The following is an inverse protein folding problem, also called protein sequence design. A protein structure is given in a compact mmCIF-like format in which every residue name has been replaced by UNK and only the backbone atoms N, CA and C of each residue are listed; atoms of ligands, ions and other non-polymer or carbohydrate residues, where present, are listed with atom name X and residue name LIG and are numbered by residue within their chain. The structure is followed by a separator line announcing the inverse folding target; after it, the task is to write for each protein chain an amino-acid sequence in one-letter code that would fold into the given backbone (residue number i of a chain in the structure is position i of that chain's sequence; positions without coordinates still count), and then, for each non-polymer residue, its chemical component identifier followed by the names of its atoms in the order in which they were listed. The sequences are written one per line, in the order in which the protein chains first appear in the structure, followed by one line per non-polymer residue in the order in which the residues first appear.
data_IF_954838673719
#
_entry.id   IF_954838673719
#
_cell.length_a   1.000
_cell.length_b   1.000
_cell.length_c   1.000
_cell.angle_alpha   90.00
_cell.angle_beta   90.00
_cell.angle_gamma   90.00
#
_symmetry.space_group_name_H-M   'P 1'
#
loop_
_entity.id
_entity.type
_entity.pdbx_description
1 polymer ?
#
# COMPACT_ATOMS: atom_id res chain seq x y z
N UNK A 1 27.06 27.29 -4.43
CA UNK A 1 26.22 27.22 -5.30
C UNK A 1 24.84 26.66 -4.65
N UNK A 2 23.81 26.98 -5.39
CA UNK A 2 22.55 26.35 -4.69
C UNK A 2 22.25 25.19 -5.55
N UNK A 3 22.24 23.81 -4.70
CA UNK A 3 21.58 23.12 -5.63
C UNK A 3 20.05 22.61 -6.08
N UNK A 4 20.15 23.14 -7.41
CA UNK A 4 18.49 23.28 -7.91
C UNK A 4 17.70 21.91 -7.68
N UNK A 5 16.99 21.30 -6.91
CA UNK A 5 15.83 20.29 -6.43
C UNK A 5 15.42 20.16 -7.45
N UNK A 6 15.45 19.11 -7.92
CA UNK A 6 14.39 18.66 -9.29
C UNK A 6 13.07 18.97 -8.86
N UNK A 7 12.62 18.88 -7.61
CA UNK A 7 11.41 18.85 -6.99
C UNK A 7 11.21 19.34 -5.67
N UNK A 8 9.96 19.73 -5.00
CA UNK A 8 10.14 20.57 -3.99
C UNK A 8 10.41 18.96 -2.82
N UNK A 9 10.37 19.59 -1.56
CA UNK A 9 10.81 18.90 -0.71
C UNK A 9 9.40 18.26 0.06
N UNK A 10 8.22 18.94 -0.25
CA UNK A 10 7.32 18.30 0.42
C UNK A 10 6.65 16.80 -0.99
N UNK A 11 6.95 16.84 -2.23
CA UNK A 11 6.92 16.21 -3.02
C UNK A 11 7.92 15.21 -3.26
N UNK A 12 8.75 15.77 -2.87
CA UNK A 12 10.12 14.28 -2.81
C UNK A 12 9.48 13.46 -1.39
N UNK A 13 9.20 14.31 -0.32
CA UNK A 13 8.79 13.34 1.38
C UNK A 13 7.94 12.10 0.71
N UNK A 14 6.78 12.89 0.26
CA UNK A 14 5.36 12.45 -0.81
C UNK A 14 5.50 10.98 -1.12
N UNK A 15 6.33 11.55 -2.07
CA UNK A 15 6.87 10.34 -3.31
C UNK A 15 7.61 8.87 -2.61
N UNK A 16 8.70 9.30 -1.67
CA UNK A 16 9.31 8.30 -0.70
C UNK A 16 8.07 7.69 -0.12
N UNK A 17 7.55 8.37 0.78
CA UNK A 17 6.15 7.68 1.72
C UNK A 17 5.63 6.66 0.91
N UNK A 18 5.25 7.44 -0.34
CA UNK A 18 4.22 6.62 -1.66
C UNK A 18 4.81 5.31 -1.75
N UNK A 19 6.15 5.49 -1.90
CA UNK A 19 6.83 4.27 -2.55
C UNK A 19 6.92 3.33 -1.91
N UNK A 20 7.37 3.67 0.01
CA UNK A 20 7.44 2.51 0.90
C UNK A 20 6.16 2.00 1.25
N UNK A 21 4.74 2.62 0.95
CA UNK A 21 3.37 2.19 1.29
C UNK A 21 3.63 0.89 0.26
N UNK A 22 3.68 1.78 -0.86
CA UNK A 22 3.28 0.71 -2.13
C UNK A 22 4.23 -0.19 -2.01
N UNK A 23 4.94 -0.22 -2.37
CA UNK A 23 5.94 -1.56 -2.33
C UNK A 23 6.16 -2.85 -1.04
N UNK A 24 5.56 -2.17 0.45
CA UNK A 24 5.20 -2.75 1.37
C UNK A 24 3.53 -3.58 1.27
N UNK A 25 2.76 -2.22 0.53
CA UNK A 25 1.66 -3.35 -0.16
C UNK A 25 1.16 -4.16 -0.77
N UNK A 26 2.50 -4.16 -1.99
CA UNK A 26 2.59 -5.27 -3.24
C UNK A 26 3.41 -6.87 -2.18
N UNK A 27 3.74 -6.63 -1.25
CA UNK A 27 4.43 -7.45 -0.77
C UNK A 27 3.33 -8.51 0.31
N UNK A 28 3.10 -7.50 0.85
CA UNK A 28 1.60 -7.72 1.60
C UNK A 28 0.57 -8.82 0.73
N UNK A 29 0.12 -8.21 -0.78
CA UNK A 29 -0.84 -8.30 -1.06
C UNK A 29 -0.14 -10.28 -1.98
N UNK A 30 0.84 -10.16 -2.07
CA UNK A 30 1.78 -11.06 -2.86
C UNK A 30 1.41 -12.42 -2.10
N UNK A 31 2.09 -11.88 -0.71
CA UNK A 31 1.69 -12.73 0.67
C UNK A 31 0.50 -13.23 0.84
N UNK A 32 -0.48 -12.03 0.31
CA UNK A 32 -2.01 -12.38 1.43
C UNK A 32 -2.67 -13.57 0.04
N UNK A 33 -2.41 -13.25 -1.14
CA UNK A 33 -2.53 -14.23 -2.35
C UNK A 33 -2.18 -15.57 -2.47
N UNK A 34 -0.76 -15.76 -1.86
CA UNK A 34 -0.32 -17.04 -1.50
C UNK A 34 -1.35 -17.56 -0.52
N UNK A 35 -1.69 -17.02 0.43
CA UNK A 35 -2.68 -17.93 1.57
C UNK A 35 -4.13 -17.66 1.44
N UNK A 36 -4.54 -16.84 0.30
CA UNK A 36 -5.69 -17.40 0.06
C UNK A 36 -5.94 -18.36 -1.30
N UNK A 37 -4.80 -19.05 -1.69
CA UNK A 37 -4.91 -19.77 -2.62
C UNK A 37 -4.43 -21.39 -2.42
N UNK A 38 -3.09 -21.11 -1.51
CA UNK A 38 -2.62 -22.06 -0.90
C UNK A 38 -3.18 -22.82 0.39
N UNK A 39 -3.53 -24.28 0.81
CA UNK A 39 -4.63 -24.63 1.42
C UNK A 39 -3.55 -24.29 2.43
N UNK A 40 -4.38 -24.52 3.69
CA UNK A 40 -3.53 -24.18 5.19
C UNK A 40 -3.45 -25.59 6.06
N UNK A 41 -4.38 -26.75 5.40
CA UNK A 41 -4.63 -27.84 5.98
C UNK A 41 -3.44 -28.68 5.86
N UNK A 42 -2.76 -29.23 7.10
CA UNK A 42 -1.08 -30.63 6.65
C UNK A 42 -2.11 -31.32 6.25
N UNK A 43 -1.54 -32.33 6.24
CA UNK A 43 -1.76 -33.77 6.05
C UNK A 43 -2.90 -34.28 6.17
N UNK A 44 -3.86 -33.88 5.30
CA UNK A 44 -5.06 -34.96 5.63
C UNK A 44 -5.54 -36.36 5.13
N UNK A 45 -4.81 -36.84 5.47
CA UNK A 45 -4.97 -38.20 4.54
C UNK A 45 -5.13 -38.34 2.86
N UNK A 46 -3.88 -37.57 2.41
CA UNK A 46 -4.18 -37.44 1.30
C UNK A 46 -5.58 -36.67 0.20
N UNK A 47 -6.32 -35.87 0.88
CA UNK A 47 -7.22 -35.26 0.72
C UNK A 47 -6.48 -33.43 0.21
N UNK A 48 -5.46 -33.40 1.07
CA UNK A 48 -4.87 -31.90 0.37
C UNK A 48 -4.16 -32.31 -0.41
N UNK A 49 -4.23 -32.01 -1.97
CA UNK A 49 -3.67 -32.45 -2.98
C UNK A 49 -2.17 -31.35 -2.95
N UNK A 50 -2.14 -30.29 -2.39
CA UNK A 50 -1.24 -29.28 -2.39
C UNK A 50 0.04 -29.08 -0.65
N UNK A 51 -0.84 -30.46 0.02
CA UNK A 51 0.14 -31.07 1.03
C UNK A 51 1.74 -30.56 0.68
N UNK A 52 2.24 -29.74 1.75
CA UNK A 52 3.86 -29.96 1.36
C UNK A 52 4.33 -29.17 0.20
N UNK A 53 3.48 -28.82 -0.94
CA UNK A 53 3.99 -27.54 -2.27
C UNK A 53 4.77 -26.58 -1.17
N UNK A 54 5.62 -26.03 -1.85
CA UNK A 54 6.61 -25.26 -1.72
C UNK A 54 6.77 -24.10 -2.44
N UNK A 55 6.71 -22.93 -2.33
CA UNK A 55 6.49 -22.22 -3.84
C UNK A 55 7.59 -20.96 -3.22
N UNK A 56 9.00 -20.83 -4.16
CA UNK A 56 10.01 -20.19 -3.26
C UNK A 56 10.46 -20.21 -1.66
N UNK A 57 9.53 -20.29 -0.71
CA UNK A 57 9.90 -19.92 0.89
C UNK A 57 8.80 -21.14 1.25
N UNK A 58 9.31 -21.71 2.38
CA UNK A 58 8.39 -22.48 2.79
C UNK A 58 7.14 -21.17 3.71
N UNK A 59 6.13 -22.19 4.08
CA UNK A 59 5.52 -21.47 4.69
C UNK A 59 5.11 -20.46 5.88
N UNK A 60 6.10 -20.57 6.67
CA UNK A 60 6.46 -19.67 7.98
C UNK A 60 7.26 -18.38 7.16
N UNK A 61 8.16 -18.92 6.69
CA UNK A 61 8.51 -17.40 5.87
C UNK A 61 7.49 -16.74 5.40
N UNK A 62 7.04 -17.33 4.05
CA UNK A 62 5.45 -16.67 4.14
C UNK A 62 4.95 -15.62 5.11
N UNK A 63 4.23 -16.24 6.14
CA UNK A 63 4.09 -15.70 7.25
C UNK A 63 4.91 -14.55 7.98
N UNK A 64 6.27 -14.89 7.65
CA UNK A 64 7.56 -13.38 8.66
C UNK A 64 6.84 -12.12 8.08
N UNK A 65 7.01 -12.80 6.39
CA UNK A 65 7.32 -11.83 5.11
C UNK A 65 5.58 -10.76 5.13
N UNK A 66 4.63 -11.47 5.03
CA UNK A 66 3.48 -11.24 5.23
C UNK A 66 2.75 -10.62 6.83
N UNK A 67 3.69 -10.62 7.73
CA UNK A 67 2.98 -9.87 9.05
C UNK A 67 4.12 -8.73 8.95
N UNK A 68 5.34 -8.69 8.42
CA UNK A 68 6.48 -7.79 8.62
C UNK A 68 6.10 -6.93 7.78
N UNK A 69 5.69 -7.10 6.30
CA UNK A 69 5.11 -5.83 5.09
C UNK A 69 3.74 -5.35 5.80
N UNK A 70 2.85 -6.39 6.30
CA UNK A 70 1.91 -5.31 6.79
C UNK A 70 1.75 -4.19 8.14
N UNK A 71 2.99 -5.03 9.19
CA UNK A 71 3.58 -4.08 10.06
C UNK A 71 3.90 -2.63 9.60
N UNK A 72 5.03 -2.79 8.53
CA UNK A 72 5.32 -1.71 7.81
C UNK A 72 4.27 -0.81 7.13
N UNK A 73 2.83 -1.42 6.27
CA UNK A 73 2.41 -0.88 5.57
C UNK A 73 1.10 -0.26 7.01
N UNK A 74 1.25 -0.32 7.80
CA UNK A 74 0.40 0.15 9.28
C UNK A 74 1.42 1.59 9.40
N UNK A 75 3.09 1.15 9.95
CA UNK A 75 3.91 2.32 10.02
C UNK A 75 3.64 3.48 9.19
N UNK A 76 3.55 3.14 7.55
CA UNK A 76 3.61 4.22 6.66
C UNK A 76 2.49 4.52 6.37
N UNK A 77 0.90 3.96 6.37
CA UNK A 77 0.18 4.72 6.62
C UNK A 77 -0.34 5.48 7.20
N UNK A 78 0.33 5.68 9.12
CA UNK A 78 0.08 6.38 10.02
C UNK A 78 0.64 7.38 9.88
N UNK A 79 2.35 7.51 9.14
CA UNK A 79 2.68 8.37 8.51
C UNK A 79 1.80 9.75 7.65
N UNK A 80 1.56 8.47 6.65
CA UNK A 80 0.53 9.07 5.04
C UNK A 80 -0.38 10.09 5.92
N UNK A 81 -1.35 9.67 6.63
CA UNK A 81 -2.81 10.26 6.76
C UNK A 81 -2.35 11.25 7.32
N UNK A 82 -1.59 12.33 8.03
CA UNK A 82 -0.71 13.72 8.42
C UNK A 82 -0.38 14.44 6.98
N UNK A 83 0.18 13.40 6.30
CA UNK A 83 0.55 14.35 5.13
C UNK A 83 -0.41 15.40 4.40
N UNK A 84 -1.26 14.22 3.82
CA UNK A 84 -2.65 14.24 3.21
C UNK A 84 -3.50 15.13 4.49
N UNK A 85 -3.40 15.28 5.42
CA UNK A 85 -4.30 15.97 6.28
C UNK A 85 -5.37 16.51 5.38
N UNK A 86 -4.57 17.67 4.95
CA UNK A 86 -5.34 19.26 4.54
C UNK A 86 -6.69 18.64 3.27
N UNK A 87 -5.71 17.70 2.39
CA UNK A 87 -6.46 17.22 1.20
C UNK A 87 -7.91 16.24 1.79
N UNK A 88 -7.89 15.39 2.82
CA UNK A 88 -8.83 14.67 3.41
C UNK A 88 -9.88 15.87 3.64
N UNK A 89 -9.33 16.93 4.55
CA UNK A 89 -10.09 17.59 5.67
C UNK A 89 -11.07 18.25 3.88
N UNK A 90 -10.40 18.68 3.02
CA UNK A 90 -11.43 19.18 2.02
C UNK A 90 -12.25 18.72 1.01
N UNK A 91 -11.41 17.10 0.72
CA UNK A 91 -12.29 16.61 0.53
C UNK A 91 -13.82 15.92 0.99
N UNK A 92 -13.76 15.53 2.05
CA UNK A 92 -14.73 15.09 3.05
C UNK A 92 -15.67 16.65 2.97
N UNK A 93 -15.27 17.49 3.31
CA UNK A 93 -16.21 18.82 3.29
C UNK A 93 -16.84 18.81 2.21
N UNK A 94 -16.04 18.79 0.56
CA UNK A 94 -17.06 18.51 -0.50
C UNK A 94 -18.00 17.53 -0.78
N UNK A 95 -17.16 16.34 -0.20
CA UNK A 95 -17.83 15.04 -0.41
C UNK A 95 -19.30 15.07 0.44
N UNK A 96 -19.38 15.86 1.77
CA UNK A 96 -20.12 16.33 2.15
C UNK A 96 -21.52 17.09 1.58
N UNK A 97 -20.67 17.82 1.38
CA UNK A 97 -21.68 19.24 0.66
C UNK A 97 -22.58 18.91 -0.81
N UNK A 98 -21.93 17.52 -1.53
CA UNK A 98 -22.31 17.07 -2.37
C UNK A 98 -23.25 16.02 -1.46
N UNK A 99 -23.59 15.37 -0.92
CA UNK A 99 -24.30 14.42 -0.14
C UNK A 99 -25.64 15.05 0.03
N UNK A 100 -25.26 16.32 0.62
CA UNK A 100 -26.62 16.95 1.38
C UNK A 100 -27.22 18.26 -0.23
N UNK A 101 -26.80 17.99 -1.56
CA UNK A 101 -27.47 18.69 -2.91
C UNK A 101 -26.62 19.98 -2.67
N UNK A 102 -25.29 20.88 -1.77
CA UNK A 102 -25.37 22.06 -1.66
C UNK A 102 -24.27 22.07 -2.76
N UNK A 103 -23.54 20.98 -3.37
CA UNK A 103 -22.46 21.09 -4.75
C UNK A 103 -22.18 20.10 -5.24
N UNK A 104 -22.12 20.27 -6.50
CA UNK A 104 -21.87 18.75 -7.19
C UNK A 104 -20.60 18.91 -7.60
N UNK A 105 -19.47 17.83 -7.19
CA UNK A 105 -18.56 17.55 -7.52
C UNK A 105 -18.90 16.46 -8.86
N UNK A 106 -17.60 17.15 -9.75
CA UNK A 106 -17.21 16.47 -10.88
C UNK A 106 -17.43 14.85 -10.73
N UNK A 107 -18.14 14.02 -11.69
CA UNK A 107 -18.26 12.40 -11.78
C UNK A 107 -16.66 11.67 -11.79
N UNK A 108 -15.97 12.13 -12.36
CA UNK A 108 -14.45 12.23 -12.05
C UNK A 108 -13.70 12.08 -10.27
N UNK A 109 -14.16 13.19 -10.30
CA UNK A 109 -13.99 13.44 -8.93
C UNK A 109 -14.82 12.80 -7.90
N UNK A 110 -16.04 12.59 -7.93
CA UNK A 110 -16.89 11.46 -7.08
C UNK A 110 -16.50 9.91 -7.20
N UNK A 111 -15.86 9.68 -8.41
CA UNK A 111 -15.30 8.18 -8.37
C UNK A 111 -14.09 7.78 -7.58
N UNK A 112 -13.57 9.18 -7.95
CA UNK A 112 -11.69 9.01 -7.47
C UNK A 112 -11.98 9.01 -5.81
N UNK A 113 -13.02 9.80 -4.84
CA UNK A 113 -13.65 10.01 -3.83
C UNK A 113 -14.13 8.59 -3.34
N UNK A 114 -15.08 8.04 -3.77
CA UNK A 114 -15.19 6.77 -3.80
C UNK A 114 -14.36 5.75 -3.63
N UNK A 115 -13.23 5.32 -4.52
CA UNK A 115 -11.82 4.43 -4.65
C UNK A 115 -10.99 4.94 -3.69
N UNK A 116 -10.79 6.05 -2.96
CA UNK A 116 -10.45 6.62 -1.55
C UNK A 116 -10.73 6.20 -0.53
N UNK A 117 -12.21 6.17 -0.59
CA UNK A 117 -13.06 5.95 0.64
C UNK A 117 -12.80 4.15 0.56
N UNK A 118 -12.75 3.80 -0.28
CA UNK A 118 -13.24 2.30 -0.33
C UNK A 118 -11.44 1.57 0.10
N UNK A 119 -10.50 2.08 -0.20
CA UNK A 119 -8.72 2.00 -0.13
C UNK A 119 -8.53 2.17 1.67
N UNK A 120 -9.64 3.63 2.22
CA UNK A 120 -9.32 3.81 3.46
C UNK A 120 -9.86 2.52 4.36
N UNK A 121 -11.14 2.95 4.14
CA UNK A 121 -12.08 1.68 5.03
C UNK A 121 -12.00 0.07 5.13
N UNK A 122 -11.41 -0.67 3.40
CA UNK A 122 -10.79 -1.63 3.63
C UNK A 122 -9.85 -2.03 4.61
N UNK A 123 -8.89 -1.10 3.92
CA UNK A 123 -7.68 -0.98 4.36
C UNK A 123 -7.54 -1.09 5.72
N UNK A 124 -8.39 0.02 6.39
CA UNK A 124 -8.58 0.45 8.00
C UNK A 124 -9.14 -1.58 8.85
N UNK A 125 -10.06 -1.81 7.78
CA UNK A 125 -11.00 -2.95 8.67
C UNK A 125 -9.70 -4.16 8.44
N UNK A 126 -8.68 -4.65 7.64
CA UNK A 126 -8.30 -5.31 6.98
C UNK A 126 -6.81 -5.34 8.33
N UNK A 127 -6.54 -3.99 8.25
CA UNK A 127 -5.19 -3.55 9.42
C UNK A 127 -5.71 -4.38 10.56
N UNK A 128 -7.12 -3.79 11.45
CA UNK A 128 -7.52 -3.71 12.63
C UNK A 128 -7.68 -5.48 12.83
N UNK A 129 -7.90 -5.77 11.98
CA UNK A 129 -8.12 -7.53 11.82
C UNK A 129 -6.92 -8.44 11.57
N UNK A 130 -5.61 -7.88 10.83
CA UNK A 130 -4.55 -8.19 11.48
C UNK A 130 -3.81 -7.89 12.64
N UNK A 131 -4.46 -7.07 13.47
CA UNK A 131 -3.85 -6.17 14.84
C UNK A 131 -4.24 -7.36 15.79
N UNK A 132 -5.73 -7.73 15.78
CA UNK A 132 -6.30 -8.44 16.57
C UNK A 132 -5.52 -9.90 16.44
N UNK A 133 -5.38 -10.60 14.99
CA UNK A 133 -4.71 -11.79 15.12
C UNK A 133 -3.28 -11.76 15.89
N UNK A 134 -2.92 -10.46 15.86
CA UNK A 134 -1.29 -10.69 16.01
C UNK A 134 -1.20 -10.01 17.73
N UNK A 135 -2.30 -9.68 18.00
CA UNK A 135 -1.84 -9.32 19.31
C UNK A 135 -2.87 -9.89 20.30
N UNK A 136 -4.39 -10.88 20.14
CA UNK A 136 -4.81 -11.75 20.55
C UNK A 136 -4.46 -13.07 21.38
N UNK A 137 -3.97 -13.35 22.32
CA UNK A 137 -3.84 -14.94 21.96
C UNK A 137 -5.35 -15.80 21.90
N UNK A 138 -4.59 -16.87 21.31
CA UNK A 138 -5.90 -17.85 20.67
C UNK A 138 -6.66 -17.49 19.32
N UNK A 139 -6.28 -16.29 18.70
CA UNK A 139 -6.97 -15.39 17.68
C UNK A 139 -6.30 -15.83 16.35
N UNK A 140 -4.78 -16.14 16.38
CA UNK A 140 -3.74 -17.03 15.12
C UNK A 140 -4.74 -17.82 14.49
N UNK A 141 -4.06 -17.89 14.19
CA UNK A 141 -4.31 -19.66 13.10
C UNK A 141 -3.24 -20.88 13.65
N UNK A 142 -4.02 -21.69 13.70
CA UNK A 142 -3.48 -23.14 14.55
C UNK A 142 -2.55 -22.93 16.07
N UNK A 143 -3.31 -21.36 16.69
CA UNK A 143 -3.32 -21.49 18.06
C UNK A 143 -3.12 -22.89 18.84
N UNK A 144 -2.22 -22.90 20.23
CA UNK A 144 -2.89 -23.56 20.74
C UNK A 144 -3.99 -23.65 21.62
N UNK A 145 -3.98 -22.01 22.29
CA UNK A 145 -4.89 -21.46 22.89
C UNK A 145 -6.29 -21.61 22.11
N UNK A 146 -7.54 -21.48 22.96
CA UNK A 146 -8.83 -22.00 22.22
C UNK A 146 -9.09 -20.06 21.99
N UNK A 147 -10.37 -20.31 21.01
CA UNK A 147 -10.41 -19.20 20.31
C UNK A 147 -11.32 -18.06 21.36
N UNK A 148 -10.44 -17.12 21.61
CA UNK A 148 -11.05 -15.88 22.35
C UNK A 148 -12.05 -15.67 22.12
N UNK A 149 -12.96 -15.46 20.97
CA UNK A 149 -14.09 -15.20 20.62
C UNK A 149 -14.47 -14.09 21.10
N UNK A 150 -13.55 -13.18 20.81
CA UNK A 150 -14.06 -11.49 21.14
C UNK A 150 -14.64 -10.95 19.84
N UNK A 151 -16.08 -10.35 20.25
CA UNK A 151 -17.07 -9.85 19.37
C UNK A 151 -17.08 -11.00 18.11
N UNK A 152 -16.83 -11.77 17.63
CA UNK A 152 -16.60 -12.52 16.82
C UNK A 152 -16.12 -13.96 17.40
N UNK A 153 -15.92 -15.27 16.53
CA UNK A 153 -15.25 -16.18 15.88
C UNK A 153 -14.05 -15.67 15.23
N UNK A 154 -12.59 -16.47 15.53
CA UNK A 154 -11.82 -16.67 14.74
C UNK A 154 -11.78 -16.78 13.30
N UNK A 155 -12.67 -17.85 12.92
CA UNK A 155 -13.22 -17.58 11.57
C UNK A 155 -13.52 -16.64 11.03
N UNK A 156 -14.63 -16.13 11.76
CA UNK A 156 -15.86 -14.54 11.32
C UNK A 156 -14.85 -13.58 11.14
N UNK A 157 -13.55 -13.36 12.14
CA UNK A 157 -12.51 -12.34 11.85
C UNK A 157 -11.28 -12.79 10.65
N UNK A 158 -11.45 -13.74 10.75
CA UNK A 158 -10.57 -14.54 9.28
C UNK A 158 -11.38 -13.62 7.87
N UNK A 159 -12.25 -14.26 7.95
CA UNK A 159 -13.82 -13.60 7.11
C UNK A 159 -13.31 -12.32 6.39
N UNK A 160 -13.44 -11.52 7.76
CA UNK A 160 -13.29 -9.89 7.69
C UNK A 160 -11.80 -9.70 7.07
N UNK A 161 -10.98 -10.12 7.57
CA UNK A 161 -9.54 -9.69 7.00
C UNK A 161 -9.23 -10.13 5.65
N UNK A 162 -9.95 -11.23 5.63
CA UNK A 162 -9.42 -11.93 4.03
C UNK A 162 -10.57 -10.64 2.58
N UNK A 163 -11.70 -10.55 3.55
CA UNK A 163 -12.64 -9.90 2.27
C UNK A 163 -11.92 -8.52 1.94
N UNK A 164 -11.77 -8.11 3.19
CA UNK A 164 -11.68 -6.79 3.67
C UNK A 164 -10.21 -6.05 2.80
N UNK A 165 -9.49 -7.23 2.76
CA UNK A 165 -7.90 -7.28 1.80
C UNK A 165 -7.97 -7.46 1.00
N UNK A 166 -9.13 -8.21 -0.02
CA UNK A 166 -9.21 -8.39 -1.21
C UNK A 166 -10.25 -7.15 -1.68
N UNK A 167 -10.77 -6.38 -0.81
CA UNK A 167 -11.42 -4.97 -1.39
C UNK A 167 -10.04 -3.83 -1.31
N UNK A 168 -9.34 -3.79 -1.02
CA UNK A 168 -8.20 -3.24 -0.49
C UNK A 168 -7.39 -3.40 -1.62
N UNK A 169 -6.94 -5.01 -2.46
CA UNK A 169 -5.88 -5.05 -3.32
C UNK A 169 -6.82 -4.63 -4.76
N UNK A 170 -7.98 -4.74 -4.74
CA UNK A 170 -8.74 -4.40 -5.79
C UNK A 170 -8.72 -3.21 -6.17
N UNK A 171 -9.01 -1.96 -4.85
CA UNK A 171 -9.53 -0.78 -4.66
C UNK A 171 -7.75 -0.27 -5.43
N UNK A 172 -7.23 -0.66 -4.43
CA UNK A 172 -5.98 0.52 -4.80
C UNK A 172 -4.58 -0.24 -5.88
N UNK A 173 -5.23 -1.40 -6.57
CA UNK A 173 -4.86 -1.42 -8.10
C UNK A 173 -5.48 -0.91 -9.69
N UNK A 174 -7.16 -0.17 -8.69
CA UNK A 174 -7.33 0.62 -9.84
C UNK A 174 -7.13 1.99 -9.95
N UNK A 175 -6.74 1.91 -8.27
CA UNK A 175 -6.25 3.97 -7.77
C UNK A 175 -4.91 3.94 -8.50
N UNK A 176 -4.21 2.77 -8.51
CA UNK A 176 -3.04 3.06 -9.11
C UNK A 176 -3.11 3.23 -10.81
N UNK A 177 -4.12 2.29 -11.62
CA UNK A 177 -4.11 2.36 -12.77
C UNK A 177 -4.60 3.88 -13.18
N UNK A 178 -5.59 4.22 -12.62
CA UNK A 178 -6.30 5.65 -12.63
C UNK A 178 -5.16 6.94 -12.31
N UNK A 179 -4.42 6.87 -11.82
CA UNK A 179 -3.16 7.46 -11.47
C UNK A 179 -2.16 7.37 -12.42
N UNK A 180 -1.91 6.56 -13.36
CA UNK A 180 -0.61 6.25 -14.15
C UNK A 180 0.16 7.05 -14.65
N UNK A 181 -0.68 7.80 -15.66
CA UNK A 181 -0.22 9.28 -16.09
C UNK A 181 0.74 10.24 -15.43
N UNK A 182 0.24 10.05 -14.24
CA UNK A 182 1.09 11.27 -13.17
C UNK A 182 2.08 10.71 -12.68
N UNK A 183 1.88 9.35 -12.54
CA UNK A 183 3.25 8.53 -12.17
C UNK A 183 4.09 8.35 -13.33
N UNK A 184 4.02 8.30 -14.09
CA UNK A 184 5.04 8.57 -15.36
C UNK A 184 5.23 9.78 -16.04
N UNK A 185 4.77 10.58 -15.42
CA UNK A 185 5.21 12.40 -15.73
C UNK A 185 6.05 12.29 -14.30
N UNK A 186 5.90 12.18 -13.27
CA UNK A 186 6.51 12.29 -12.50
C UNK A 186 8.02 11.13 -12.50
N UNK A 187 7.99 10.28 -12.87
CA UNK A 187 9.54 9.28 -13.34
C UNK A 187 10.16 10.11 -14.08
N UNK A 188 9.57 10.37 -15.00
CA UNK A 188 10.22 10.81 -16.62
C UNK A 188 11.01 12.31 -16.26
N UNK A 189 10.27 13.11 -14.98
CA UNK A 189 11.20 13.87 -14.66
C UNK A 189 12.48 13.93 -14.28
N UNK A 190 12.09 13.13 -13.11
CA UNK A 190 13.72 12.27 -12.83
C UNK A 190 14.42 11.48 -13.58
N UNK A 191 14.23 10.99 -13.98
CA UNK A 191 14.85 10.21 -15.47
C UNK A 191 16.07 11.30 -16.36
N UNK A 192 14.85 12.36 -16.77
CA UNK A 192 15.74 13.32 -17.23
C UNK A 192 17.05 14.30 -16.23
N UNK A 193 16.43 14.41 -15.54
CA UNK A 193 17.18 14.96 -14.06
C UNK A 193 18.68 14.31 -13.94
N UNK A 194 18.40 12.78 -13.83
CA UNK A 194 19.58 12.12 -13.91
C UNK A 194 20.79 12.31 -15.25
N UNK A 195 19.76 11.72 -16.33
CA UNK A 195 20.22 11.96 -17.87
C UNK A 195 21.20 13.36 -17.70
N UNK A 196 20.76 14.49 -17.32
CA UNK A 196 21.35 15.47 -17.38
C UNK A 196 22.76 15.74 -16.47
N UNK A 197 22.43 15.10 -15.33
CA UNK A 197 23.54 15.00 -14.55
C UNK A 197 24.65 14.10 -14.92
N UNK A 198 24.76 13.20 -15.80
CA UNK A 198 25.17 12.00 -16.16
C UNK A 198 25.89 12.58 -17.59
N UNK A 199 25.69 13.60 -18.15
CA UNK A 199 25.93 14.10 -19.40
C UNK A 199 26.89 15.76 -19.68
N UNK A 200 27.02 15.48 -17.84
CA UNK A 200 27.67 16.55 -17.39
C UNK A 200 27.19 18.06 -17.62
N UNK A 201 27.21 19.18 -17.20
CA UNK A 201 27.11 20.62 -17.63
C UNK A 201 27.63 20.67 -18.54
N UNK A 202 27.31 21.62 -19.60
CA UNK A 202 28.73 21.89 -20.51
C UNK A 202 28.93 23.13 -20.14
N UNK A 203 28.13 23.88 -19.12
CA UNK A 203 28.46 25.35 -18.46
C UNK A 203 30.06 25.17 -16.80
N UNK A 204 30.54 23.53 -16.89
CA UNK A 204 31.28 23.23 -16.29
C UNK A 204 32.15 22.60 -17.07
N UNK A 205 32.59 22.65 -18.33
CA UNK A 205 33.84 22.47 -19.29
C UNK A 205 35.03 23.32 -18.89
N UNK A 206 35.89 23.27 -18.52
CA UNK A 206 36.87 24.16 -18.24
C UNK A 206 37.50 25.08 -19.22
N UNK A 207 36.73 26.61 -19.65
CA UNK A 207 37.40 27.35 -20.56
C UNK A 207 39.17 27.00 -20.85
N UNK A 208 38.83 26.23 -22.13
CA UNK A 208 40.05 26.00 -22.14
C UNK A 208 41.03 26.84 -22.96
N UNK A 209 41.69 27.68 -22.36
CA UNK A 209 42.84 28.52 -22.93
C UNK A 209 42.43 28.81 -24.00
N UNK A 210 41.99 30.26 -24.44
CA UNK A 210 42.64 30.92 -25.44
C UNK A 210 43.60 31.96 -25.13
N UNK A 211 44.83 31.76 -25.34
CA UNK A 211 46.02 31.90 -24.84
C UNK A 211 47.49 30.75 -25.29
N UNK A 212 47.48 30.82 -27.14
CA UNK A 212 48.83 31.92 -27.58
C UNK A 212 48.32 32.00 -29.04
#
# INVERSE_FOLDING_TARGET
MEKKRVVSIQTRNNLILDSLLFVSGLITAISGIYFLFLPVAGYQGGRNPLYGVTIFFERHAWSDIHIWASVAIMLFAALHIPLHWKWIINMTKSGVKTVFGKSKLNKYSQFNLGINIMIGLSGLICGLSGLYFLLVPGAFHNSIIPDPMWLFTSITWDLIHTWSGVIAIAASTLHFYIHWKWFYKVFRKYGQAFGKNLKGNPANQPVSAQQV
#
